data_IF_120825304710
#
_entry.id   IF_120825304710
#
_cell.length_a   1.000
_cell.length_b   1.000
_cell.length_c   1.000
_cell.angle_alpha   90.00
_cell.angle_beta   90.00
_cell.angle_gamma   90.00
#
_symmetry.space_group_name_H-M   'P 1'
#
loop_
_entity.id
_entity.type
_entity.pdbx_description
1 polymer ?
#
# COMPACT_ATOMS: atom_id res chain seq x y z
N UNK A 1 15.37 11.84 27.72
CA UNK A 1 14.09 11.40 27.27
C UNK A 1 14.54 10.15 27.64
N UNK A 2 13.13 9.18 28.10
CA UNK A 2 13.45 8.01 28.52
C UNK A 2 12.82 7.42 27.10
N UNK A 3 13.23 5.87 26.70
CA UNK A 3 12.52 5.85 25.35
C UNK A 3 11.82 4.50 25.77
N UNK A 4 11.01 4.28 24.98
CA UNK A 4 9.58 3.44 24.50
C UNK A 4 9.75 3.20 23.32
N UNK A 5 10.24 1.37 22.82
CA UNK A 5 9.81 0.81 21.32
C UNK A 5 8.64 -0.29 21.84
N UNK A 6 7.55 -0.05 20.67
CA UNK A 6 6.41 -0.71 20.16
C UNK A 6 6.98 -1.50 18.90
N UNK A 7 6.73 -2.32 19.13
CA UNK A 7 6.74 -3.54 17.38
C UNK A 7 5.39 -3.23 16.87
N UNK A 8 5.67 -2.22 15.83
CA UNK A 8 4.38 -2.59 14.90
C UNK A 8 4.22 -2.87 14.08
N UNK A 9 5.12 -4.45 13.78
CA UNK A 9 4.85 -5.38 12.78
C UNK A 9 5.19 -4.85 11.51
N UNK A 10 6.50 -3.76 11.31
CA UNK A 10 6.86 -3.05 10.36
C UNK A 10 7.68 -4.00 9.52
N UNK A 11 7.41 -4.43 7.99
CA UNK A 11 8.16 -5.30 7.16
C UNK A 11 8.63 -4.42 6.49
N UNK A 12 9.93 -4.87 5.67
CA UNK A 12 10.86 -4.17 5.00
C UNK A 12 10.50 -5.11 3.36
N UNK A 13 10.50 -4.51 2.43
CA UNK A 13 10.40 -5.29 0.93
C UNK A 13 11.37 -3.94 0.13
N UNK A 14 12.06 -5.01 -0.38
CA UNK A 14 13.26 -4.29 -1.79
C UNK A 14 12.59 -4.13 -2.77
N UNK A 15 12.52 -2.92 -3.29
CA UNK A 15 11.94 -3.02 -4.50
C UNK A 15 12.83 -2.80 -5.78
N UNK A 16 13.02 -3.70 -6.43
CA UNK A 16 14.05 -3.39 -7.79
C UNK A 16 15.08 -3.79 -6.97
N UNK A 17 15.43 -4.56 -6.16
CA UNK A 17 16.54 -4.85 -6.30
C UNK A 17 16.94 -4.07 -5.07
N UNK A 18 16.25 -2.87 -4.35
CA UNK A 18 16.92 -2.32 -2.94
C UNK A 18 17.28 -0.84 -3.90
N UNK A 19 17.88 0.39 -2.97
CA UNK A 19 18.60 1.16 -3.47
C UNK A 19 20.08 1.23 -4.09
N UNK A 20 20.56 0.00 -3.59
CA UNK A 20 22.07 -0.06 -4.49
C UNK A 20 21.89 -0.73 -5.59
N UNK A 21 20.43 -1.04 -5.96
CA UNK A 21 20.10 -1.39 -7.74
C UNK A 21 19.16 -0.75 -8.59
N UNK A 22 19.05 0.83 -7.63
CA UNK A 22 18.11 1.94 -8.56
C UNK A 22 17.08 1.60 -8.01
N UNK A 23 16.60 1.05 -7.29
CA UNK A 23 15.29 0.44 -6.47
C UNK A 23 15.27 1.14 -5.37
N UNK A 24 14.41 0.97 -3.98
CA UNK A 24 13.81 1.24 -2.80
C UNK A 24 13.82 0.70 -2.10
N UNK A 25 13.02 0.86 -1.15
CA UNK A 25 12.48 0.23 0.04
C UNK A 25 11.02 0.71 0.32
N UNK A 26 9.93 -0.31 0.54
CA UNK A 26 8.74 -0.27 0.65
C UNK A 26 8.44 -0.85 2.51
N UNK A 27 8.54 0.13 3.27
CA UNK A 27 8.18 -0.46 4.79
C UNK A 27 6.65 0.13 5.04
N UNK A 28 6.23 -1.13 5.69
CA UNK A 28 4.34 -1.34 6.35
C UNK A 28 4.29 -2.72 6.70
N UNK A 29 3.56 -2.58 8.10
CA UNK A 29 2.92 -3.50 8.00
C UNK A 29 1.76 -4.58 7.36
N UNK A 30 1.98 -5.46 6.85
CA UNK A 30 0.66 -6.08 5.49
C UNK A 30 -0.28 -6.41 6.44
N UNK A 31 -0.31 -6.22 7.76
CA UNK A 31 -1.35 -6.84 8.50
C UNK A 31 -2.92 -5.95 8.97
N UNK A 32 -2.05 -5.02 8.90
CA UNK A 32 -2.77 -3.57 9.63
C UNK A 32 -4.04 -3.17 8.47
N UNK A 33 -4.94 -3.53 9.08
CA UNK A 33 -6.00 -3.27 8.24
C UNK A 33 -6.78 -1.77 8.36
N UNK A 34 -5.69 -0.54 8.83
CA UNK A 34 -5.72 1.03 8.49
C UNK A 34 -5.22 0.79 6.64
N UNK A 35 -4.02 -0.04 6.66
CA UNK A 35 -3.46 0.27 5.42
C UNK A 35 -4.12 -0.39 4.54
N UNK A 36 -4.80 -1.84 4.37
CA UNK A 36 -5.51 -2.36 3.52
C UNK A 36 -6.82 -1.25 3.42
N UNK A 37 -7.80 -0.66 3.80
CA UNK A 37 -8.54 0.38 4.08
C UNK A 37 -8.04 1.58 3.62
N UNK A 38 -7.24 2.33 3.38
CA UNK A 38 -6.46 3.13 2.68
C UNK A 38 -6.36 2.57 1.32
N UNK A 39 -5.71 1.49 1.13
CA UNK A 39 -5.58 1.03 -0.54
C UNK A 39 -6.71 0.87 -1.04
N UNK A 40 -7.85 0.34 -0.46
CA UNK A 40 -9.05 0.12 -1.16
C UNK A 40 -9.47 2.00 -1.60
N UNK A 41 -9.46 2.75 -0.72
CA UNK A 41 -9.78 4.24 -0.87
C UNK A 41 -9.04 4.66 -2.03
N UNK A 42 -7.81 4.40 -1.84
CA UNK A 42 -6.84 4.79 -3.10
C UNK A 42 -7.14 4.22 -4.39
N UNK A 43 -7.68 2.84 -4.53
CA UNK A 43 -8.22 2.56 -5.54
C UNK A 43 -9.08 2.97 -6.73
N UNK A 44 -10.18 3.72 -6.10
CA UNK A 44 -11.37 5.05 -6.00
C UNK A 44 -10.69 6.00 -6.79
N UNK A 45 -9.71 6.24 -5.87
CA UNK A 45 -8.92 8.29 -5.96
C UNK A 45 -8.12 8.04 -7.40
N UNK A 46 -7.20 7.02 -7.55
CA UNK A 46 -6.62 6.79 -8.88
C UNK A 46 -7.38 6.81 -9.72
N UNK A 47 -8.83 5.73 -9.68
CA UNK A 47 -9.63 5.49 -11.16
C UNK A 47 -10.39 7.62 -11.38
N UNK A 48 -10.68 7.96 -10.26
CA UNK A 48 -10.95 9.84 -10.03
C UNK A 48 -10.01 10.36 -11.41
N UNK A 49 -8.54 10.11 -10.68
CA UNK A 49 -7.30 11.00 -11.06
C UNK A 49 -7.53 10.77 -13.13
N UNK A 50 -7.61 9.47 -12.98
CA UNK A 50 -7.26 8.76 -14.62
C UNK A 50 -8.58 9.43 -15.44
N UNK A 51 -9.98 9.31 -14.72
CA UNK A 51 -11.06 10.15 -15.69
C UNK A 51 -10.75 11.64 -15.63
N UNK A 52 -9.98 12.32 -14.92
CA UNK A 52 -9.76 13.85 -14.61
C UNK A 52 -8.67 14.23 -15.78
N UNK A 53 -7.63 12.93 -15.90
CA UNK A 53 -6.98 13.46 -17.58
C UNK A 53 -7.09 12.81 -18.19
N UNK A 54 -8.12 11.79 -18.64
CA UNK A 54 -8.83 11.66 -20.36
C UNK A 54 -9.98 12.96 -19.94
N UNK A 55 -10.63 13.34 -19.63
CA UNK A 55 -11.37 14.68 -19.94
C UNK A 55 -10.68 16.11 -20.43
N UNK A 56 -9.44 15.70 -19.73
CA UNK A 56 -9.17 17.46 -20.47
C UNK A 56 -8.67 16.87 -21.86
N UNK A 57 -8.27 16.31 -22.02
CA UNK A 57 -8.09 15.55 -23.81
C UNK A 57 -6.77 16.31 -24.28
N UNK A 58 -5.54 15.78 -23.44
CA UNK A 58 -4.42 16.92 -23.49
C UNK A 58 -3.82 16.89 -25.19
N UNK A 59 -3.14 17.82 -25.20
CA UNK A 59 -2.18 17.03 -26.53
C UNK A 59 -0.62 17.65 -26.55
N UNK A 60 0.62 17.49 -27.27
CA UNK A 60 1.43 17.65 -27.16
C UNK A 60 2.00 18.00 -25.73
N UNK A 61 2.56 18.94 -25.20
CA UNK A 61 3.59 19.54 -24.13
C UNK A 61 2.57 19.64 -23.25
N UNK A 62 1.10 19.97 -23.62
CA UNK A 62 0.69 19.97 -21.99
C UNK A 62 -0.04 18.29 -22.08
N UNK A 63 -0.12 17.59 -22.83
CA UNK A 63 -0.27 16.49 -22.28
C UNK A 63 1.20 15.57 -21.11
N UNK A 64 2.25 16.01 -21.79
CA UNK A 64 3.00 15.26 -20.74
C UNK A 64 3.42 15.87 -19.77
N UNK A 65 2.98 17.68 -19.38
CA UNK A 65 2.78 17.45 -18.25
C UNK A 65 1.91 17.43 -17.28
N UNK A 66 1.04 17.19 -18.30
CA UNK A 66 -0.54 16.55 -17.23
C UNK A 66 -0.05 15.59 -16.40
N UNK A 67 0.61 14.68 -17.24
CA UNK A 67 0.84 13.29 -17.05
C UNK A 67 2.11 13.25 -15.86
N UNK A 68 2.88 14.04 -16.22
CA UNK A 68 4.15 14.13 -14.96
C UNK A 68 3.40 14.75 -13.44
N UNK A 69 2.12 15.28 -13.65
CA UNK A 69 1.31 16.20 -12.51
C UNK A 69 0.59 15.01 -11.91
N UNK A 70 -0.20 14.24 -12.54
CA UNK A 70 -0.83 12.99 -12.60
C UNK A 70 0.25 12.05 -11.23
N UNK A 71 1.19 11.46 -12.25
CA UNK A 71 1.98 10.72 -11.25
C UNK A 71 2.64 11.33 -10.09
N UNK A 72 3.34 12.84 -9.53
CA UNK A 72 3.54 13.33 -8.37
C UNK A 72 2.15 13.03 -7.76
N UNK A 73 0.72 13.20 -8.09
CA UNK A 73 -0.32 13.10 -7.54
C UNK A 73 -0.13 11.75 -6.74
N UNK A 74 -0.44 10.57 -8.02
CA UNK A 74 -0.59 9.28 -7.60
C UNK A 74 0.09 8.78 -6.37
N UNK A 75 2.04 9.36 -6.57
CA UNK A 75 2.80 8.80 -5.53
C UNK A 75 2.58 9.32 -4.40
N UNK A 76 1.94 10.53 -4.37
CA UNK A 76 1.54 11.17 -3.02
C UNK A 76 0.73 10.29 -2.19
N UNK A 77 -0.57 9.90 -3.36
CA UNK A 77 -1.49 8.86 -2.33
C UNK A 77 -1.08 7.97 -2.06
N UNK A 78 0.03 7.34 -2.51
CA UNK A 78 0.61 6.12 -2.52
C UNK A 78 1.22 6.12 -1.02
N UNK A 79 1.88 7.10 -0.56
CA UNK A 79 2.47 7.66 0.47
C UNK A 79 1.43 7.85 1.59
N UNK A 80 0.26 7.97 1.61
CA UNK A 80 -0.57 8.57 2.43
C UNK A 80 -1.41 7.04 3.33
N UNK A 81 -0.86 6.09 2.14
CA UNK A 81 -1.42 4.53 2.40
C UNK A 81 -0.26 3.85 3.22
N UNK A 82 0.21 4.02 2.63
CA UNK A 82 1.80 3.26 3.02
C UNK A 82 2.89 3.63 4.31
N UNK A 83 2.85 5.39 4.36
CA UNK A 83 3.60 5.90 5.47
C UNK A 83 4.17 7.01 4.76
N UNK A 84 4.51 7.66 5.19
CA UNK A 84 5.33 8.95 4.56
C UNK A 84 6.35 8.64 4.58
N UNK A 85 7.45 8.03 5.13
CA UNK A 85 8.95 7.26 5.20
C UNK A 85 8.92 6.72 3.59
N UNK A 86 7.94 6.36 2.99
CA UNK A 86 7.92 6.07 1.62
C UNK A 86 7.85 6.49 0.56
N UNK A 87 9.08 6.71 0.07
CA UNK A 87 9.24 7.53 -1.60
C UNK A 87 9.12 6.48 -3.31
N UNK A 88 7.86 6.55 -2.97
CA UNK A 88 7.40 6.04 -4.30
C UNK A 88 8.05 6.15 -5.54
N UNK A 89 8.64 7.87 -5.88
CA UNK A 89 9.19 8.65 -6.79
C UNK A 89 11.00 7.27 -6.68
N UNK A 90 11.23 7.35 -5.51
CA UNK A 90 12.77 6.85 -5.62
C UNK A 90 12.74 5.36 -5.81
N UNK A 91 11.83 4.66 -5.19
CA UNK A 91 11.41 3.32 -5.57
C UNK A 91 11.58 2.62 -6.93
N UNK A 92 11.06 3.44 -7.42
CA UNK A 92 10.19 3.27 -9.05
C UNK A 92 11.43 4.00 -10.13
N UNK A 93 12.44 4.51 -9.44
CA UNK A 93 13.71 5.43 -9.89
C UNK A 93 12.67 6.56 -11.01
N UNK A 94 12.32 7.40 -10.42
CA UNK A 94 11.72 8.02 -11.05
C UNK A 94 10.92 7.85 -12.15
N UNK A 95 10.15 6.78 -12.52
CA UNK A 95 9.79 6.60 -13.56
C UNK A 95 8.20 6.94 -13.19
N UNK A 96 7.90 7.56 -14.64
CA UNK A 96 6.10 7.72 -14.32
C UNK A 96 5.53 6.62 -13.96
N UNK A 97 4.17 6.41 -13.63
CA UNK A 97 3.12 5.77 -12.99
C UNK A 97 2.63 5.04 -14.14
N UNK A 98 2.02 6.29 -15.13
CA UNK A 98 1.43 5.35 -16.08
C UNK A 98 1.97 5.81 -17.51
N UNK A 99 4.01 5.74 -17.31
CA UNK A 99 4.79 4.43 -18.01
C UNK A 99 4.29 3.53 -18.99
N UNK A 100 4.27 2.94 -19.51
CA UNK A 100 4.42 1.56 -20.73
C UNK A 100 5.35 0.48 -20.27
N UNK A 101 5.50 -0.24 -19.55
CA UNK A 101 6.64 -1.02 -18.95
C UNK A 101 6.73 -2.24 -19.60
N UNK A 102 7.83 -2.73 -19.99
CA UNK A 102 8.62 -3.80 -20.98
C UNK A 102 7.64 -4.81 -20.90
N UNK A 103 6.82 -5.33 -20.50
CA UNK A 103 6.00 -6.17 -20.10
C UNK A 103 4.20 -5.79 -21.32
N UNK A 104 4.26 -4.44 -21.26
CA UNK A 104 3.12 -3.99 -21.98
C UNK A 104 2.14 -3.36 -21.75
N UNK A 105 1.97 -3.23 -19.70
CA UNK A 105 1.34 -2.83 -19.02
C UNK A 105 2.22 -1.39 -18.44
N UNK A 106 0.95 -0.49 -18.00
CA UNK A 106 1.84 0.51 -17.24
C UNK A 106 2.28 -0.10 -15.92
N UNK A 107 2.90 0.81 -15.82
CA UNK A 107 3.81 0.73 -14.17
C UNK A 107 2.95 0.47 -12.95
N UNK A 108 1.72 1.49 -13.07
CA UNK A 108 1.12 1.75 -11.79
C UNK A 108 0.64 -0.07 -11.42
N UNK A 109 -0.23 -0.77 -13.03
CA UNK A 109 -0.32 -2.09 -12.96
C UNK A 109 0.21 -2.84 -12.21
N UNK A 110 1.71 -2.65 -13.02
CA UNK A 110 2.61 -3.98 -12.25
C UNK A 110 2.68 -3.72 -10.56
N UNK A 111 2.72 -2.44 -10.04
CA UNK A 111 3.14 -2.26 -8.15
C UNK A 111 1.52 -2.71 -7.66
N UNK A 112 0.77 -3.04 -8.28
CA UNK A 112 -0.72 -3.25 -8.00
C UNK A 112 -0.84 -4.76 -7.98
N UNK A 113 -0.30 -5.21 -9.15
CA UNK A 113 0.04 -7.00 -9.20
C UNK A 113 1.27 -7.18 -8.04
N UNK A 114 2.03 -6.51 -7.83
CA UNK A 114 3.24 -6.76 -6.91
C UNK A 114 2.43 -6.58 -5.17
N UNK A 115 1.91 -5.49 -5.18
CA UNK A 115 1.42 -5.58 -3.72
C UNK A 115 -0.01 -5.92 -3.17
N UNK A 116 -0.89 -6.51 -4.16
CA UNK A 116 -1.94 -7.62 -3.98
C UNK A 116 -2.05 -8.71 -3.52
N UNK A 117 -0.97 -9.66 -3.63
CA UNK A 117 -0.86 -10.97 -3.29
C UNK A 117 0.03 -10.29 -1.31
N UNK A 118 0.31 -9.40 -1.09
CA UNK A 118 0.62 -9.14 0.04
C UNK A 118 0.14 -8.73 1.00
N UNK A 119 -0.91 -7.63 0.62
CA UNK A 119 -2.09 -6.83 1.11
C UNK A 119 -3.47 -7.89 1.22
N UNK A 120 -3.61 -9.25 0.71
CA UNK A 120 -4.66 -10.01 0.87
C UNK A 120 -4.04 -11.15 1.66
N UNK A 121 -2.94 -11.48 1.79
CA UNK A 121 -2.18 -12.68 2.95
C UNK A 121 -1.99 -11.77 3.91
N UNK A 122 -1.57 -10.54 3.99
CA UNK A 122 -1.75 -9.72 5.40
C UNK A 122 -3.34 -9.54 6.10
N UNK A 123 -4.12 -9.29 4.96
CA UNK A 123 -5.70 -9.25 5.66
C UNK A 123 -6.15 -10.30 5.92
N UNK A 124 -5.84 -11.75 5.42
CA UNK A 124 -6.34 -13.16 5.97
C UNK A 124 -5.51 -13.37 7.50
N UNK A 125 -4.27 -13.09 7.89
CA UNK A 125 -3.28 -13.01 8.91
C UNK A 125 -4.15 -12.17 9.59
N UNK A 126 -4.69 -11.01 9.60
CA UNK A 126 -5.38 -10.27 10.94
C UNK A 126 -7.18 -10.55 11.17
N UNK A 127 -7.19 -10.88 10.00
CA UNK A 127 -8.48 -12.29 10.17
C UNK A 127 -8.54 -12.94 11.19
N UNK A 128 -7.55 -14.03 10.98
CA UNK A 128 -6.99 -14.63 11.40
C UNK A 128 -6.90 -14.87 12.78
N UNK A 129 -5.83 -14.20 13.09
CA UNK A 129 -5.87 -13.67 14.68
C UNK A 129 -7.04 -12.71 15.21
N UNK A 130 -7.81 -11.92 14.58
CA UNK A 130 -9.09 -11.61 15.60
C UNK A 130 -9.86 -12.65 15.92
N UNK A 131 -9.83 -13.80 15.02
CA UNK A 131 -10.58 -14.82 14.83
C UNK A 131 -9.96 -15.66 16.57
N UNK A 132 -9.04 -16.14 17.05
CA UNK A 132 -7.84 -16.33 17.48
C UNK A 132 -8.45 -15.07 18.99
N UNK A 133 -8.23 -14.30 18.73
CA UNK A 133 -8.84 -13.41 19.94
C UNK A 133 -10.21 -13.99 20.68
N UNK A 134 -11.11 -13.64 19.70
CA UNK A 134 -12.43 -13.43 19.92
C UNK A 134 -12.23 -15.17 20.84
N UNK A 135 -11.63 -16.27 20.46
CA UNK A 135 -11.97 -17.51 20.81
C UNK A 135 -11.40 -17.29 22.26
N UNK A 136 -10.29 -17.04 22.58
CA UNK A 136 -9.68 -16.94 24.04
C UNK A 136 -10.67 -16.08 24.91
N UNK A 137 -11.19 -14.66 24.10
CA UNK A 137 -11.64 -14.01 25.31
C UNK A 137 -13.29 -14.75 25.68
N UNK A 138 -13.78 -15.68 24.51
CA UNK A 138 -15.01 -16.73 25.00
C UNK A 138 -14.70 -17.24 25.76
N UNK A 139 -14.03 -18.21 26.03
CA UNK A 139 -13.26 -19.32 27.51
C UNK A 139 -12.92 -18.29 28.32
N UNK A 140 -12.38 -17.41 28.31
CA UNK A 140 -11.69 -16.76 29.84
C UNK A 140 -13.13 -16.30 30.44
N UNK A 141 -14.07 -15.78 29.51
CA UNK A 141 -15.59 -14.78 29.99
C UNK A 141 -16.23 -16.43 30.08
N UNK A 142 -16.00 -17.27 30.02
CA UNK A 142 -16.92 -18.86 30.39
C UNK A 142 -15.86 -19.32 31.76
N UNK A 143 -15.00 -18.98 31.59
CA UNK A 143 -13.82 -19.59 33.38
C UNK A 143 -14.26 -18.33 33.99
N UNK A 144 -14.43 -17.28 34.09
CA UNK A 144 -14.98 -16.24 34.73
C UNK A 144 -16.44 -16.68 35.47
N UNK A 145 -17.37 -16.81 34.89
CA UNK A 145 -18.54 -17.25 35.11
C UNK A 145 -18.86 -18.45 35.84
N UNK A 146 -17.54 -19.24 36.29
CA UNK A 146 -17.73 -20.20 36.91
C UNK A 146 -18.16 -21.87 36.19
N UNK A 147 -18.87 -21.11 34.67
CA UNK A 147 -19.15 -22.44 34.20
C UNK A 147 -18.12 -23.56 34.18
N UNK A 148 -18.73 -24.44 34.74
CA UNK A 148 -17.78 -25.72 34.85
C UNK A 148 -18.86 -26.80 34.40
N UNK A 149 -18.48 -27.89 33.40
CA UNK A 149 -19.56 -29.10 32.79
C UNK A 149 -19.23 -30.47 33.49
#
# INVERSE_FOLDING_TARGET
SEQLTIDTGLREYAVNGGPEHGGGVLRFNPSDPNVYSRFCTLQNQLQELEQQVQAQSPTGTDAIQLLAQADQRAKGLLAEVFGPGNDFDAMLGGTNLLAVAGNGERVITNLFAALQPILEAGARQCADAKATLAVQQAQAARAARGVQV
#
